data_IF_825537874456
#
_entry.id   IF_825537874456
#
_cell.length_a   1.000
_cell.length_b   1.000
_cell.length_c   1.000
_cell.angle_alpha   90.00
_cell.angle_beta   90.00
_cell.angle_gamma   90.00
#
_symmetry.space_group_name_H-M   'P 1'
#
loop_
_entity.id
_entity.type
_entity.pdbx_description
1 polymer ?
#
# COMPACT_ATOMS: atom_id res chain seq x y z
N UNK A 1 7.62 -4.59 -0.64
CA UNK A 1 6.68 -3.84 -0.94
C UNK A 1 6.67 -2.94 -2.77
N UNK A 2 7.53 -2.28 -2.56
CA UNK A 2 7.87 -1.20 -3.28
C UNK A 2 8.93 -2.01 -5.15
N UNK A 3 9.75 -3.21 -4.89
CA UNK A 3 10.12 -3.85 -6.04
C UNK A 3 8.84 -4.23 -6.60
N UNK A 4 8.18 -5.16 -5.85
CA UNK A 4 7.09 -5.76 -6.43
C UNK A 4 6.11 -4.44 -7.16
N UNK A 5 5.86 -3.18 -6.54
CA UNK A 5 5.06 -2.32 -7.41
C UNK A 5 5.78 -1.71 -8.49
N UNK A 6 7.07 -1.48 -8.70
CA UNK A 6 7.65 -1.25 -9.84
C UNK A 6 7.68 -2.34 -11.19
N UNK A 7 7.08 -4.04 -10.79
CA UNK A 7 6.68 -4.91 -11.59
C UNK A 7 5.90 -4.57 -11.80
N UNK A 8 4.44 -4.67 -11.33
CA UNK A 8 2.80 -4.30 -11.23
C UNK A 8 2.99 -2.90 -12.43
N UNK A 9 3.92 -1.75 -12.34
CA UNK A 9 3.96 -0.06 -13.03
C UNK A 9 4.13 -0.91 -14.52
N UNK A 10 5.21 -1.80 -14.63
CA UNK A 10 5.69 -1.80 -16.03
C UNK A 10 4.30 -2.87 -16.98
N UNK A 11 4.12 -3.26 -15.91
CA UNK A 11 2.54 -4.41 -16.33
C UNK A 11 1.72 -3.78 -16.88
N UNK A 12 1.45 -2.29 -16.67
CA UNK A 12 0.65 -0.95 -17.22
C UNK A 12 -0.24 -1.39 -16.43
N UNK A 13 -0.63 -1.17 -15.03
CA UNK A 13 -1.52 -1.14 -14.36
C UNK A 13 -1.56 0.14 -14.49
N UNK A 14 -2.48 0.89 -14.53
CA UNK A 14 -3.51 2.20 -14.11
C UNK A 14 -3.25 2.67 -12.06
N UNK A 15 -3.53 1.69 -11.40
CA UNK A 15 -3.73 1.73 -10.30
C UNK A 15 -2.81 0.74 -9.51
N UNK A 16 -2.21 1.47 -8.04
CA UNK A 16 -1.65 0.15 -6.91
C UNK A 16 -2.89 0.72 -5.62
N UNK A 17 -3.00 0.04 -5.19
CA UNK A 17 -3.48 -0.40 -3.46
C UNK A 17 -2.50 -0.67 -2.73
N UNK A 18 -2.19 0.09 -1.64
CA UNK A 18 -1.54 -0.42 -0.66
C UNK A 18 -2.50 -0.81 0.57
N UNK A 19 -2.69 -1.79 1.06
CA UNK A 19 -3.42 -2.24 1.98
C UNK A 19 -2.20 -1.94 3.51
N UNK A 20 -3.16 -1.92 4.74
CA UNK A 20 -2.41 -2.06 6.21
C UNK A 20 -2.57 -3.32 6.78
N UNK A 21 -1.94 -3.81 7.76
CA UNK A 21 -2.79 -4.76 8.42
C UNK A 21 -3.63 -4.49 9.42
N UNK A 22 -4.03 -3.00 9.50
CA UNK A 22 -5.66 -3.09 10.09
C UNK A 22 -6.88 -2.72 9.21
N UNK A 23 -6.70 -3.74 7.82
CA UNK A 23 -7.77 -3.94 7.15
C UNK A 23 -8.60 -4.75 8.27
N UNK A 24 -10.41 -4.57 7.67
CA UNK A 24 -10.97 -5.16 8.13
C UNK A 24 -11.43 -6.69 7.06
N UNK A 25 -12.29 -7.82 8.14
CA UNK A 25 -12.36 -9.16 7.40
C UNK A 25 -13.41 -9.71 8.33
N UNK A 26 -14.69 -10.43 7.75
CA UNK A 26 -15.73 -10.85 8.18
C UNK A 26 -15.39 -12.37 8.50
N UNK A 27 -14.26 -13.22 8.17
CA UNK A 27 -14.30 -13.96 8.50
C UNK A 27 -12.28 -14.26 8.68
N UNK A 28 -11.11 -14.76 9.43
CA UNK A 28 -10.08 -14.92 9.04
C UNK A 28 -9.15 -15.59 10.44
N UNK A 29 -8.65 -16.46 9.99
CA UNK A 29 -7.76 -16.75 11.62
C UNK A 29 -7.02 -15.67 12.14
N UNK A 30 -7.34 -16.10 13.66
CA UNK A 30 -7.23 -14.66 14.40
C UNK A 30 -5.07 -14.69 14.44
N UNK A 31 -4.44 -15.79 14.17
CA UNK A 31 -3.31 -15.15 14.04
C UNK A 31 -2.70 -14.45 13.10
N UNK A 32 -3.70 -14.39 11.22
CA UNK A 32 -3.07 -13.65 10.38
C UNK A 32 -4.15 -12.72 10.92
N UNK A 33 -4.90 -12.25 11.54
CA UNK A 33 -5.16 -10.65 12.33
C UNK A 33 -4.22 -10.22 12.55
N UNK A 34 -3.53 -10.64 13.52
CA UNK A 34 -2.92 -10.03 14.94
C UNK A 34 -0.90 -10.16 14.36
N UNK A 35 -0.74 -11.30 13.91
CA UNK A 35 0.64 -11.21 13.33
C UNK A 35 1.07 -11.26 11.79
N UNK A 36 0.21 -11.12 10.78
CA UNK A 36 0.33 -11.11 9.39
C UNK A 36 -0.09 -9.14 8.81
N UNK A 37 1.13 -9.19 7.73
CA UNK A 37 0.94 -7.68 7.66
C UNK A 37 2.01 -6.61 8.35
N UNK A 38 2.49 -5.40 7.29
CA UNK A 38 2.99 -4.20 8.08
C UNK A 38 2.12 -3.11 7.84
N UNK A 39 2.09 -1.91 8.87
CA UNK A 39 1.89 -0.72 9.03
C UNK A 39 1.79 -0.50 7.39
N UNK A 40 0.72 0.46 6.61
CA UNK A 40 0.12 0.77 5.68
C UNK A 40 1.24 2.11 5.34
N UNK A 41 1.93 2.83 6.08
CA UNK A 41 2.82 3.63 5.97
C UNK A 41 4.44 3.53 5.52
N UNK A 42 4.60 2.13 5.76
CA UNK A 42 6.19 1.56 5.48
C UNK A 42 5.54 1.34 4.04
N UNK A 43 4.70 0.79 4.06
CA UNK A 43 4.66 -0.05 2.23
C UNK A 43 4.37 0.95 1.88
N UNK A 44 3.48 1.96 1.68
CA UNK A 44 3.25 3.64 1.09
C UNK A 44 5.02 3.97 0.52
N UNK A 45 5.13 4.75 1.59
CA UNK A 45 6.80 5.25 1.26
C UNK A 45 7.55 4.32 1.01
N UNK A 46 7.89 3.01 0.87
CA UNK A 46 8.26 2.26 -0.11
C UNK A 46 8.17 2.31 -1.58
N UNK A 47 6.95 1.64 -1.68
CA UNK A 47 6.10 2.08 -2.91
C UNK A 47 6.77 3.44 -3.58
N UNK A 48 6.50 4.48 -2.71
CA UNK A 48 6.35 5.92 -3.83
C UNK A 48 8.31 5.87 -3.92
N UNK A 49 8.54 5.36 -2.77
CA UNK A 49 10.52 5.70 -2.63
C UNK A 49 10.75 4.92 -3.85
N UNK A 50 10.65 3.74 -4.33
CA UNK A 50 10.90 2.63 -5.63
C UNK A 50 10.54 3.16 -6.71
N UNK A 51 9.07 3.36 -6.58
CA UNK A 51 9.00 4.39 -8.62
C UNK A 51 9.76 5.15 -8.52
N UNK A 52 9.40 6.10 -7.95
CA UNK A 52 10.10 7.53 -7.91
C UNK A 52 11.93 7.54 -8.34
N UNK A 53 12.61 6.21 -7.21
CA UNK A 53 13.68 6.05 -8.25
C UNK A 53 13.87 5.17 -9.72
N UNK A 54 12.71 4.49 -10.20
CA UNK A 54 12.74 4.24 -11.54
C UNK A 54 12.25 4.74 -12.66
N UNK A 55 11.82 6.12 -11.82
CA UNK A 55 11.11 6.93 -13.19
C UNK A 55 9.59 6.37 -13.73
N UNK A 56 9.02 5.60 -12.55
CA UNK A 56 7.41 5.12 -13.05
C UNK A 56 6.56 5.73 -12.01
N UNK A 57 7.00 5.97 -11.17
CA UNK A 57 6.40 6.97 -10.52
C UNK A 57 5.12 7.85 -11.28
N UNK A 58 5.06 8.39 -12.06
CA UNK A 58 4.23 9.27 -13.39
C UNK A 58 3.02 8.15 -13.56
N UNK A 59 3.13 6.88 -14.00
CA UNK A 59 2.67 5.88 -14.64
C UNK A 59 1.44 5.22 -13.93
N UNK A 60 1.18 5.44 -12.85
CA UNK A 60 0.45 4.88 -12.08
C UNK A 60 -0.19 5.25 -10.83
N UNK A 61 -1.42 5.30 -10.40
CA UNK A 61 -2.21 5.90 -8.97
C UNK A 61 -1.89 5.11 -8.20
N UNK A 62 -1.40 5.53 -6.47
CA UNK A 62 -0.83 4.67 -5.98
C UNK A 62 -1.85 5.40 -4.44
N UNK A 63 -2.95 4.35 -3.91
CA UNK A 63 -3.76 4.48 -3.04
C UNK A 63 -3.34 3.55 -2.02
N UNK A 64 -3.76 4.17 -0.45
CA UNK A 64 -3.96 3.06 0.35
C UNK A 64 -5.14 2.71 1.26
N UNK A 65 -5.17 1.73 1.89
CA UNK A 65 -6.33 1.70 2.78
C UNK A 65 -5.66 0.96 3.74
N UNK A 66 -6.56 0.68 4.87
CA UNK A 66 -6.18 -0.70 6.37
C UNK A 66 -6.54 1.18 7.73
N UNK A 67 -7.32 0.57 8.47
CA UNK A 67 -7.85 1.34 9.23
C UNK A 67 -7.54 3.44 8.97
N UNK A 68 -7.80 3.87 8.34
CA UNK A 68 -8.45 5.42 8.01
C UNK A 68 -9.30 5.89 8.90
N UNK A 69 -9.04 6.70 9.71
CA UNK A 69 -10.33 7.15 10.44
C UNK A 69 -10.53 8.59 10.70
N UNK A 70 -9.75 8.92 10.52
CA UNK A 70 -9.82 10.59 10.61
C UNK A 70 -9.45 11.44 9.30
N UNK A 71 -8.72 12.56 8.84
CA UNK A 71 -8.97 13.25 7.94
C UNK A 71 -7.25 13.43 7.87
N UNK A 72 -6.77 13.42 9.12
CA UNK A 72 -5.46 13.33 9.68
C UNK A 72 -4.54 12.03 8.31
N UNK A 73 -5.31 10.73 9.15
CA UNK A 73 -4.89 10.31 8.41
C UNK A 73 -4.98 10.29 6.75
N UNK A 74 -5.63 10.41 6.39
CA UNK A 74 -6.23 11.10 5.09
C UNK A 74 -4.94 11.93 4.21
N UNK A 75 -4.57 12.70 5.04
CA UNK A 75 -3.23 13.83 4.86
C UNK A 75 -2.10 13.42 5.26
N UNK A 76 -2.04 12.05 5.79
CA UNK A 76 -0.52 11.29 5.90
C UNK A 76 -0.24 10.33 4.55
N UNK A 77 -1.63 9.71 3.97
CA UNK A 77 -1.63 8.44 3.15
C UNK A 77 -1.74 9.55 2.11
#
# INVERSE_FOLDING_TARGET
VGTVAAGVSKARADHITIAGYEGGTGASPLTSLTHAGSPWEIGLAETQQTLVLNGLRSRVAVQVDGGLRTGRDVVIG
#
